data_IF_737022367560
#
_entry.id   IF_737022367560
#
_cell.length_a   1.000
_cell.length_b   1.000
_cell.length_c   1.000
_cell.angle_alpha   90.00
_cell.angle_beta   90.00
_cell.angle_gamma   90.00
#
_symmetry.space_group_name_H-M   'P 1'
#
loop_
_entity.id
_entity.type
_entity.pdbx_description
1 polymer ?
#
# COMPACT_ATOMS: atom_id res chain seq x y z
N UNK A 1 10.23 -16.47 4.09
CA UNK A 1 10.66 -16.85 2.64
C UNK A 1 9.98 -16.07 1.63
N UNK A 2 10.86 -15.04 0.63
CA UNK A 2 10.26 -14.15 -0.23
C UNK A 2 9.65 -14.91 -1.77
N UNK A 3 8.69 -14.44 -2.04
CA UNK A 3 8.05 -15.29 -3.60
C UNK A 3 9.08 -14.53 -4.14
N UNK A 4 9.76 -15.44 -5.37
CA UNK A 4 10.75 -15.21 -6.69
C UNK A 4 9.32 -14.49 -7.58
N UNK A 5 10.18 -13.42 -8.17
CA UNK A 5 9.02 -12.66 -8.98
C UNK A 5 9.15 -13.59 -10.29
N UNK A 6 9.55 -14.57 -10.57
CA UNK A 6 9.38 -15.01 -11.75
C UNK A 6 8.13 -16.10 -11.00
N UNK A 7 8.06 -16.98 -10.24
CA UNK A 7 6.70 -17.33 -9.32
C UNK A 7 5.37 -16.41 -9.58
N UNK A 8 5.77 -15.01 -9.17
CA UNK A 8 4.69 -14.01 -8.99
C UNK A 8 3.78 -13.89 -10.06
N UNK A 9 5.80 -13.36 -11.50
CA UNK A 9 4.85 -13.11 -12.60
C UNK A 9 3.91 -14.64 -13.77
N UNK A 10 4.35 -16.00 -13.03
CA UNK A 10 3.71 -17.13 -13.71
C UNK A 10 1.89 -16.89 -13.02
N UNK A 11 2.11 -16.96 -11.73
CA UNK A 11 0.57 -16.73 -11.12
C UNK A 11 -0.39 -15.38 -11.81
N UNK A 12 0.39 -14.46 -11.88
CA UNK A 12 -0.74 -13.50 -12.54
C UNK A 12 -0.97 -13.60 -13.85
N UNK A 13 0.35 -14.72 -14.33
CA UNK A 13 -0.46 -15.10 -16.01
C UNK A 13 -1.46 -15.63 -15.90
N UNK A 14 -2.18 -16.92 -14.66
CA UNK A 14 -3.19 -17.69 -14.79
C UNK A 14 -4.24 -16.70 -14.69
N UNK A 15 -5.75 -17.76 -14.88
CA UNK A 15 -6.81 -17.15 -14.55
C UNK A 15 -7.27 -16.85 -13.40
N UNK A 16 -6.81 -17.31 -12.68
CA UNK A 16 -6.75 -17.24 -11.14
C UNK A 16 -5.83 -15.49 -11.18
N UNK A 17 -5.07 -15.60 -11.31
CA UNK A 17 -4.13 -14.25 -10.98
C UNK A 17 -4.54 -13.28 -11.61
N UNK A 18 -5.08 -13.35 -13.02
CA UNK A 18 -5.99 -12.19 -13.72
C UNK A 18 -7.26 -12.00 -12.61
N UNK A 19 -8.25 -13.01 -12.37
CA UNK A 19 -8.80 -12.20 -11.73
C UNK A 19 -9.16 -11.64 -10.40
N UNK A 20 -7.78 -12.18 -10.04
CA UNK A 20 -6.91 -11.47 -8.49
C UNK A 20 -6.87 -9.71 -8.64
N UNK A 21 -5.97 -9.60 -9.76
CA UNK A 21 -5.67 -8.13 -10.27
C UNK A 21 -7.05 -7.47 -10.92
N UNK A 22 -7.80 -8.24 -11.64
CA UNK A 22 -9.22 -7.41 -11.83
C UNK A 22 -9.76 -6.94 -10.32
N UNK A 23 -10.26 -8.08 -9.63
CA UNK A 23 -10.63 -7.45 -8.18
C UNK A 23 -9.74 -6.66 -7.73
N UNK A 24 -8.52 -6.58 -7.75
CA UNK A 24 -7.39 -5.24 -6.82
C UNK A 24 -7.93 -4.36 -7.09
N UNK A 25 -7.62 -3.95 -8.92
CA UNK A 25 -7.88 -2.80 -9.23
C UNK A 25 -9.16 -2.20 -9.56
N UNK A 26 -10.52 -2.89 -9.17
CA UNK A 26 -11.68 -2.35 -8.87
C UNK A 26 -11.48 -1.67 -7.27
N UNK A 27 -10.73 -2.37 -6.69
CA UNK A 27 -10.75 -1.61 -5.32
C UNK A 27 -9.95 -0.56 -5.14
N UNK A 28 -8.82 -0.55 -6.02
CA UNK A 28 -8.15 0.38 -5.68
C UNK A 28 -8.70 1.81 -6.23
N UNK A 29 -9.76 1.47 -7.35
CA UNK A 29 -10.26 2.45 -8.02
C UNK A 29 -11.51 3.42 -6.94
N UNK A 30 -11.78 2.46 -6.22
CA UNK A 30 -12.92 2.93 -5.22
C UNK A 30 -12.26 4.00 -4.24
N UNK A 31 -10.84 3.19 -3.68
CA UNK A 31 -9.98 4.28 -2.83
C UNK A 31 -8.93 5.16 -3.69
N UNK A 32 -8.47 5.38 -4.82
CA UNK A 32 -7.90 6.33 -5.64
C UNK A 32 -8.98 6.38 -7.33
N UNK A 33 -10.09 7.35 -7.11
CA UNK A 33 -10.83 7.48 -8.14
C UNK A 33 -10.30 8.02 -9.19
N UNK A 34 -9.53 8.78 -8.69
CA UNK A 34 -8.92 9.83 -10.05
C UNK A 34 -7.86 9.49 -10.42
N UNK A 35 -7.59 9.30 -11.93
CA UNK A 35 -6.35 9.15 -12.44
C UNK A 35 -5.08 10.30 -11.67
N UNK A 36 -3.54 9.55 -11.92
CA UNK A 36 -2.61 10.75 -11.86
C UNK A 36 -2.43 11.60 -12.65
N UNK A 37 -2.33 12.95 -11.84
CA UNK A 37 -1.79 13.62 -13.11
C UNK A 37 -0.88 13.61 -13.51
N UNK A 38 -0.41 14.34 -14.74
CA UNK A 38 0.86 14.27 -15.80
C UNK A 38 1.86 14.37 -15.01
N UNK A 39 1.95 15.27 -13.97
CA UNK A 39 2.77 15.66 -13.16
C UNK A 39 3.21 14.91 -11.91
N UNK A 40 2.21 14.23 -11.50
CA UNK A 40 2.45 13.22 -10.43
C UNK A 40 3.26 12.01 -10.63
N UNK A 41 4.68 11.62 -9.48
CA UNK A 41 5.50 10.87 -9.95
C UNK A 41 4.89 9.32 -9.14
N UNK A 42 5.04 8.74 -9.44
CA UNK A 42 4.06 6.97 -9.28
C UNK A 42 5.29 6.29 -9.13
N UNK A 43 5.30 5.77 -7.87
CA UNK A 43 6.16 4.59 -7.76
C UNK A 43 5.35 3.40 -7.11
N UNK A 44 5.71 1.84 -7.52
CA UNK A 44 5.47 0.51 -7.32
C UNK A 44 6.71 0.19 -6.77
N UNK A 45 5.80 -0.81 -5.55
CA UNK A 45 7.05 -0.94 -4.35
C UNK A 45 7.03 -2.75 -4.44
N UNK A 46 8.05 -4.02 -4.97
CA UNK A 46 7.56 -4.99 -5.39
C UNK A 46 6.95 -4.97 -6.42
N UNK A 47 5.99 -6.43 -6.74
CA UNK A 47 5.30 -6.76 -8.16
C UNK A 47 4.25 -5.90 -8.17
N UNK A 48 4.50 -4.75 -8.55
CA UNK A 48 3.04 -3.64 -8.68
C UNK A 48 3.09 -3.73 -10.21
N UNK A 49 3.96 -3.82 -10.84
CA UNK A 49 3.70 -3.35 -12.50
C UNK A 49 2.50 -4.32 -13.33
N UNK A 50 1.80 -4.87 -13.12
CA UNK A 50 1.00 -5.18 -13.91
C UNK A 50 -0.46 -4.90 -13.17
N UNK A 51 -0.34 -4.46 -12.47
CA UNK A 51 -1.57 -3.93 -11.41
C UNK A 51 -1.92 -2.27 -11.50
N UNK A 52 -0.32 -1.73 -11.70
CA UNK A 52 -0.29 -0.66 -12.09
C UNK A 52 -0.53 -0.10 -13.62
N UNK A 53 0.17 -1.20 -14.78
CA UNK A 53 -0.28 -0.60 -16.00
C UNK A 53 -2.08 -1.03 -16.17
N UNK A 54 -2.68 -1.66 -15.32
CA UNK A 54 -4.55 -1.90 -15.29
C UNK A 54 -5.02 -0.58 -14.62
N UNK A 55 -4.00 0.05 -13.80
CA UNK A 55 -5.21 0.71 -13.22
C UNK A 55 -5.15 2.20 -14.08
N UNK A 56 -3.91 2.76 -14.59
CA UNK A 56 -3.79 3.89 -15.07
C UNK A 56 -2.25 3.80 -16.56
N UNK A 57 -3.21 3.41 -17.13
CA UNK A 57 -1.99 2.91 -18.24
C UNK A 57 -1.20 4.04 -19.28
N UNK A 58 -1.97 4.82 -18.91
CA UNK A 58 -0.91 5.97 -19.47
C UNK A 58 0.11 6.95 -18.59
N UNK A 59 -0.21 6.57 -16.71
CA UNK A 59 0.48 7.17 -16.16
C UNK A 59 1.94 6.68 -16.25
N UNK A 60 2.82 7.35 -15.95
CA UNK A 60 4.85 6.93 -15.46
C UNK A 60 4.90 6.31 -14.44
N UNK A 61 5.00 5.30 -14.22
CA UNK A 61 5.34 4.67 -13.38
C UNK A 61 6.57 4.38 -13.26
N UNK A 62 7.51 4.52 -11.83
CA UNK A 62 9.04 3.99 -11.71
C UNK A 62 8.49 2.79 -10.75
N UNK A 63 9.20 1.75 -10.79
CA UNK A 63 9.38 0.41 -10.00
C UNK A 63 10.54 0.11 -9.33
N UNK A 64 10.29 -0.54 -7.88
CA UNK A 64 11.61 -0.73 -6.99
C UNK A 64 11.40 -1.79 -6.80
N UNK A 65 11.90 -2.99 -6.61
CA UNK A 65 12.12 -4.67 -6.41
C UNK A 65 12.80 -4.51 -4.91
N UNK A 66 12.42 -5.42 -4.40
CA UNK A 66 12.98 -5.72 -3.11
C UNK A 66 14.34 -6.67 -3.55
N UNK A 67 15.48 -6.78 -3.35
CA UNK A 67 16.56 -7.68 -3.25
C UNK A 67 16.47 -9.60 -3.06
N UNK A 68 15.66 -9.33 -2.52
CA UNK A 68 14.97 -10.64 -2.09
C UNK A 68 13.94 -11.41 -2.98
N UNK A 69 13.46 -10.51 -3.89
CA UNK A 69 12.56 -10.72 -5.07
C UNK A 69 12.99 -11.02 -6.24
N UNK A 70 14.15 -10.17 -6.63
CA UNK A 70 14.89 -10.51 -7.59
C UNK A 70 14.01 -9.43 -8.49
N UNK A 71 14.51 -9.28 -9.84
CA UNK A 71 14.64 -8.65 -10.86
C UNK A 71 14.03 -9.38 -12.47
N UNK A 72 13.01 -9.05 -12.88
CA UNK A 72 12.73 -9.65 -14.29
C UNK A 72 13.75 -8.55 -15.24
N UNK A 73 14.16 -8.95 -16.24
CA UNK A 73 14.92 -7.78 -17.49
C UNK A 73 13.14 -7.21 -17.84
N UNK A 74 13.23 -6.29 -18.09
CA UNK A 74 12.25 -5.35 -18.91
C UNK A 74 12.41 -6.12 -20.30
N UNK A 75 10.80 -6.30 -20.80
CA UNK A 75 10.92 -6.45 -21.84
C UNK A 75 10.09 -5.33 -22.92
N UNK A 76 10.42 -5.12 -23.95
CA UNK A 76 10.31 -4.34 -25.22
C UNK A 76 9.05 -3.22 -24.92
N UNK A 77 9.07 -2.02 -23.78
CA UNK A 77 8.26 -1.33 -24.33
C UNK A 77 7.55 -1.79 -22.56
N UNK A 78 8.13 -2.36 -21.58
CA UNK A 78 8.02 -2.46 -20.48
C UNK A 78 9.18 -1.46 -19.00
N UNK A 79 8.61 -0.87 -18.41
CA UNK A 79 9.52 0.14 -17.56
C UNK A 79 9.89 -0.66 -17.06
N UNK A 80 11.32 -0.50 -16.68
CA UNK A 80 12.63 -0.89 -15.68
C UNK A 80 12.34 -0.92 -14.30
N UNK A 81 12.89 -2.25 -13.58
CA UNK A 81 12.42 -1.98 -12.14
C UNK A 81 13.41 -2.09 -11.66
N UNK A 82 14.07 -1.45 -10.95
CA UNK A 82 15.55 -0.93 -10.09
C UNK A 82 15.37 -2.02 -8.82
N UNK A 83 15.97 -2.70 -8.45
CA UNK A 83 16.59 -3.67 -7.28
C UNK A 83 17.40 -2.53 -6.28
N UNK A 84 16.40 -2.72 -5.19
CA UNK A 84 16.65 -2.19 -3.97
C UNK A 84 16.81 -2.61 -2.77
N UNK A 85 17.75 -1.96 -2.47
CA UNK A 85 17.63 -2.61 -0.36
C UNK A 85 16.65 -1.68 0.06
N UNK A 86 16.03 -2.19 1.08
CA UNK A 86 15.16 -1.55 1.79
C UNK A 86 15.13 -0.78 2.68
N UNK A 87 16.67 0.03 3.06
CA UNK A 87 16.54 0.95 3.92
C UNK A 87 17.37 2.47 3.27
N UNK A 88 17.75 2.04 1.67
CA UNK A 88 17.92 2.82 0.91
C UNK A 88 17.08 2.62 -0.66
N UNK A 89 16.12 3.60 -0.98
CA UNK A 89 15.68 3.83 -2.29
C UNK A 89 16.40 4.84 -3.31
N UNK A 90 16.74 4.76 -4.45
CA UNK A 90 17.48 5.66 -5.38
C UNK A 90 15.99 6.99 -5.48
N UNK A 91 15.57 7.08 -4.46
CA UNK A 91 14.35 8.53 -5.16
C UNK A 91 14.74 9.50 -3.84
N UNK A 92 14.33 11.09 -4.38
CA UNK A 92 14.36 11.94 -3.33
C UNK A 92 13.71 11.98 -2.60
N UNK A 93 14.15 12.52 -1.53
CA UNK A 93 12.93 13.01 -0.26
C UNK A 93 12.04 13.98 -0.94
N UNK A 94 10.40 13.56 -0.79
CA UNK A 94 9.47 14.91 -0.42
C UNK A 94 9.07 14.80 -1.79
N UNK A 95 9.73 13.66 -3.25
CA UNK A 95 9.44 13.54 -4.53
C UNK A 95 8.61 12.58 -5.38
N UNK A 96 7.63 11.17 -4.41
CA UNK A 96 6.47 10.89 -4.87
C UNK A 96 5.05 11.19 -4.26
N UNK A 97 4.59 11.40 -5.05
CA UNK A 97 2.98 11.44 -5.15
C UNK A 97 2.47 10.33 -4.49
N UNK A 98 2.30 9.80 -5.33
CA UNK A 98 1.40 7.92 -4.70
C UNK A 98 2.65 6.98 -4.87
N UNK A 99 2.28 5.91 -3.77
CA UNK A 99 3.24 4.54 -3.78
C UNK A 99 2.09 3.69 -4.06
N UNK A 100 2.29 2.74 -4.56
CA UNK A 100 1.79 1.68 -4.09
C UNK A 100 2.97 0.20 -4.16
N UNK A 101 1.84 -0.20 -3.08
CA UNK A 101 3.25 -1.15 -2.35
C UNK A 101 2.21 -2.82 -2.87
N UNK A 102 2.80 -3.89 -3.50
CA UNK A 102 2.17 -5.31 -3.76
C UNK A 102 3.14 -6.20 -3.90
N UNK A 103 3.15 -7.36 -3.32
CA UNK A 103 4.19 -8.41 -2.62
C UNK A 103 5.45 -7.83 -2.15
N UNK A 104 5.93 -6.87 -1.48
CA UNK A 104 7.49 -6.28 -0.93
C UNK A 104 7.20 -6.27 0.46
N UNK A 105 6.15 -5.82 0.97
CA UNK A 105 6.22 -5.84 2.67
C UNK A 105 6.17 -7.35 3.41
N UNK A 106 5.16 -7.93 2.74
CA UNK A 106 5.36 -9.67 3.72
C UNK A 106 6.84 -10.02 3.38
N UNK A 107 7.52 -9.94 1.96
CA UNK A 107 8.81 -10.17 2.40
C UNK A 107 9.64 -9.92 3.10
N UNK A 108 9.28 -8.32 3.16
CA UNK A 108 10.49 -7.75 4.30
C UNK A 108 11.12 -8.26 5.48
N UNK A 109 12.09 -8.36 5.20
CA UNK A 109 13.22 -8.39 6.23
C UNK A 109 13.07 -7.29 7.60
N UNK A 110 13.58 -6.31 7.37
CA UNK A 110 12.63 -5.04 8.12
C UNK A 110 11.54 -3.92 7.75
N UNK A 111 10.39 -4.48 8.53
CA UNK A 111 9.21 -3.64 7.56
C UNK A 111 9.27 -2.24 8.22
N UNK A 112 10.36 -1.91 9.22
CA UNK A 112 9.59 -0.94 9.61
C UNK A 112 11.11 0.32 8.39
N UNK A 113 12.00 -0.31 8.13
CA UNK A 113 13.23 0.86 7.38
C UNK A 113 12.09 0.70 5.94
N UNK A 114 11.80 -0.38 5.40
CA UNK A 114 10.64 0.04 4.11
C UNK A 114 9.83 1.26 4.46
N UNK A 115 9.40 1.24 5.35
CA UNK A 115 8.38 2.56 5.62
C UNK A 115 8.66 3.92 5.86
N UNK A 116 10.05 3.85 6.61
CA UNK A 116 10.77 5.00 6.91
C UNK A 116 11.37 5.54 5.42
N UNK A 117 11.56 4.67 4.59
CA UNK A 117 12.07 5.15 3.01
C UNK A 117 10.92 5.63 2.40
N UNK A 118 9.82 5.02 2.48
CA UNK A 118 8.40 5.21 1.42
C UNK A 118 8.15 6.60 2.40
N UNK A 119 8.17 6.69 3.97
CA UNK A 119 7.87 8.10 4.62
C UNK A 119 9.07 8.96 3.72
N UNK A 120 10.23 9.01 3.59
CA UNK A 120 11.45 9.71 2.99
C UNK A 120 11.01 10.31 2.21
N UNK A 121 10.47 9.28 0.75
CA UNK A 121 10.66 9.68 -0.43
C UNK A 121 8.75 10.31 -0.83
N UNK A 122 7.97 9.85 -0.16
CA UNK A 122 6.69 10.61 -0.45
C UNK A 122 6.48 12.28 0.35
N UNK A 123 5.78 12.75 -0.74
CA UNK A 123 6.00 14.11 -0.82
C UNK A 123 5.24 14.82 0.25
N UNK A 124 4.71 15.65 1.30
CA UNK A 124 3.86 16.37 2.23
C UNK A 124 2.44 16.15 1.60
N UNK A 125 1.74 15.63 2.48
CA UNK A 125 -0.21 14.77 1.98
C UNK A 125 0.24 13.81 0.87
N UNK A 126 1.25 13.00 0.30
CA UNK A 126 1.82 12.31 -0.62
C UNK A 126 0.84 10.84 0.10
N UNK A 127 0.65 9.75 -0.51
CA UNK A 127 -0.60 8.94 -0.55
C UNK A 127 0.46 7.49 -0.79
N UNK A 128 0.70 6.80 0.61
CA UNK A 128 0.89 5.08 0.10
C UNK A 128 -0.30 4.30 0.23
N UNK A 129 -0.34 3.00 -0.70
CA UNK A 129 -1.84 2.57 -0.90
C UNK A 129 -0.85 1.15 -0.58
N UNK A 130 -1.11 -0.31 0.50
CA UNK A 130 -0.51 -1.14 0.86
C UNK A 130 -1.36 -2.08 0.42
N UNK A 131 -0.81 -3.26 0.12
CA UNK A 131 -1.65 -5.01 -0.63
C UNK A 131 -1.32 -5.62 -0.37
N UNK A 132 -1.57 -6.33 0.93
CA UNK A 132 -0.88 -7.17 2.06
C UNK A 132 -1.67 -8.56 2.01
N UNK A 133 -1.25 -9.52 2.22
CA UNK A 133 -2.16 -10.78 2.88
C UNK A 133 -3.12 -10.53 4.37
N UNK A 134 -3.67 -10.90 4.56
CA UNK A 134 -4.44 -10.50 5.66
C UNK A 134 -4.51 -12.06 6.56
N UNK A 135 -3.48 -12.41 7.52
CA UNK A 135 -3.64 -13.15 8.41
C UNK A 135 -4.86 -14.05 8.92
N UNK A 136 -6.20 -13.54 8.72
CA UNK A 136 -7.32 -14.24 9.03
C UNK A 136 -7.98 -14.59 7.69
N UNK A 137 -7.73 -14.12 6.26
CA UNK A 137 -8.04 -14.52 5.52
C UNK A 137 -7.60 -16.16 4.90
N UNK A 138 -8.20 -16.54 3.91
CA UNK A 138 -8.15 -18.14 3.65
C UNK A 138 -6.86 -18.00 2.22
N UNK A 139 -6.30 -16.91 1.93
CA UNK A 139 -5.57 -16.57 1.35
C UNK A 139 -3.94 -16.83 1.86
N UNK A 140 -3.85 -16.25 2.86
CA UNK A 140 -2.99 -16.63 3.96
C UNK A 140 -2.62 -17.65 4.45
N UNK A 141 -2.83 -18.83 3.91
CA UNK A 141 -3.43 -20.34 4.19
C UNK A 141 -2.98 -21.33 3.38
N UNK A 142 -3.14 -20.65 1.98
CA UNK A 142 -2.54 -21.19 0.76
C UNK A 142 -1.44 -20.97 0.45
N UNK A 143 -0.82 -22.01 0.37
CA UNK A 143 0.73 -22.08 -0.44
C UNK A 143 0.53 -22.39 -1.87
N UNK A 144 -0.27 -22.65 -2.33
CA UNK A 144 -0.79 -22.47 -3.92
C UNK A 144 -0.79 -20.64 -4.54
N UNK A 145 -0.43 -19.75 -3.81
CA UNK A 145 -0.51 -18.21 -4.10
C UNK A 145 0.13 -17.86 -3.51
N UNK A 146 0.89 -16.90 -3.92
CA UNK A 146 1.39 -15.53 -3.66
C UNK A 146 1.61 -15.37 -2.57
N UNK A 147 0.07 -15.28 -2.03
CA UNK A 147 -0.54 -14.66 -0.63
C UNK A 147 -0.33 -15.33 0.34
N UNK A 148 0.07 -16.47 0.35
CA UNK A 148 0.35 -17.56 1.18
C UNK A 148 2.01 -17.50 1.67
N UNK A 149 2.66 -17.28 1.03
CA UNK A 149 4.18 -16.91 1.34
C UNK A 149 4.66 -15.47 1.81
N UNK A 150 5.66 -15.57 2.82
CA UNK A 150 5.40 -14.40 3.55
C UNK A 150 4.84 -14.26 5.09
N UNK A 151 5.21 -12.91 5.51
CA UNK A 151 4.51 -12.64 6.65
C UNK A 151 2.65 -12.04 6.67
N UNK A 152 1.76 -12.65 6.74
CA UNK A 152 0.53 -12.21 6.66
C UNK A 152 0.44 -11.53 7.87
N UNK A 153 -0.46 -10.09 7.65
CA UNK A 153 -0.99 -8.98 8.50
C UNK A 153 -2.19 -9.43 8.90
N UNK A 154 -1.94 -8.46 10.73
CA UNK A 154 -3.38 -8.55 11.18
C UNK A 154 -3.18 -7.11 11.13
N UNK A 155 -4.85 -6.44 10.70
CA UNK A 155 -4.81 -4.80 10.62
C UNK A 155 -4.73 -3.85 11.74
N UNK A 156 -4.48 -4.50 13.17
CA UNK A 156 -3.76 -3.75 14.25
C UNK A 156 -2.29 -3.80 14.28
N UNK A 157 -1.37 -4.43 13.90
CA UNK A 157 -0.13 -4.68 13.24
C UNK A 157 0.04 -3.52 12.19
N UNK A 158 -0.55 -3.77 11.04
CA UNK A 158 -0.39 -2.73 10.28
C UNK A 158 -0.31 -1.58 10.37
N UNK A 159 -1.63 -0.65 11.17
CA UNK A 159 -2.11 0.31 11.66
C UNK A 159 -0.80 0.77 12.88
N UNK A 160 -0.43 -0.19 13.30
CA UNK A 160 0.56 0.24 14.04
C UNK A 160 2.37 0.62 14.14
N UNK A 161 2.28 -0.39 12.88
CA UNK A 161 3.61 0.51 11.84
C UNK A 161 3.28 1.29 11.22
N UNK A 162 2.63 1.32 10.65
CA UNK A 162 2.20 2.79 9.78
C UNK A 162 2.49 4.11 10.61
N UNK A 163 1.27 4.04 11.63
CA UNK A 163 1.59 4.94 13.09
C UNK A 163 2.95 5.29 14.02
N UNK A 164 3.87 4.23 13.78
CA UNK A 164 5.56 4.21 14.60
C UNK A 164 6.29 4.71 13.45
N UNK A 165 6.00 4.47 12.32
CA UNK A 165 6.84 5.55 10.67
C UNK A 165 6.43 6.73 10.78
N UNK A 166 5.41 7.09 11.13
CA UNK A 166 4.67 8.64 11.10
C UNK A 166 3.52 8.79 10.24
N UNK A 167 2.96 7.70 9.28
CA UNK A 167 1.92 8.12 8.26
C UNK A 167 0.68 7.89 8.96
N UNK A 168 -0.72 8.43 8.88
CA UNK A 168 -1.59 8.53 9.40
C UNK A 168 -2.44 7.55 8.56
N UNK A 169 -2.52 6.55 9.09
CA UNK A 169 -3.32 5.32 8.57
C UNK A 169 -5.12 5.83 7.96
N UNK A 170 -5.15 5.82 6.90
CA UNK A 170 -6.88 6.32 5.90
C UNK A 170 -7.64 5.25 6.46
N UNK A 171 -8.25 4.82 5.09
CA UNK A 171 -9.45 3.65 4.49
C UNK A 171 -8.39 2.03 4.90
N UNK A 172 -9.44 1.56 5.58
CA UNK A 172 -8.72 0.14 5.61
C UNK A 172 -9.39 -0.71 5.19
N UNK A 173 -9.31 -1.61 3.77
CA UNK A 173 -10.29 -2.64 3.52
C UNK A 173 -10.11 -3.92 3.32
N UNK A 174 -10.46 -4.56 3.16
CA UNK A 174 -10.20 -6.66 2.53
C UNK A 174 -11.10 -6.45 1.35
N UNK A 175 -10.65 -7.25 0.90
CA UNK A 175 -10.68 -8.15 -0.82
C UNK A 175 -10.56 -9.42 -0.49
N UNK A 176 -10.44 -10.35 -1.85
CA UNK A 176 -10.53 -11.69 -2.05
C UNK A 176 -11.60 -12.45 -1.36
N UNK A 177 -12.50 -12.44 -1.17
CA UNK A 177 -13.05 -13.13 0.23
C UNK A 177 -13.65 -14.48 -0.77
N UNK A 178 -13.48 -14.88 -1.84
CA UNK A 178 -13.65 -16.18 -2.50
C UNK A 178 -12.50 -16.73 -2.04
N UNK A 179 -12.11 -18.75 -1.52
CA UNK A 179 -10.94 -19.42 -1.63
C UNK A 179 -10.52 -19.36 -3.19
N UNK A 180 -9.30 -19.38 -2.38
CA UNK A 180 -8.21 -19.60 -3.68
C UNK A 180 -7.92 -20.88 -4.24
N UNK A 181 -9.26 -22.16 -3.65
CA UNK A 181 -8.99 -23.35 -4.41
C UNK A 181 -10.23 -23.15 -5.09
N UNK A 182 -11.33 -22.59 -5.24
CA UNK A 182 -12.53 -22.28 -5.96
C UNK A 182 -12.73 -22.58 -7.70
N UNK A 183 -13.01 -23.41 -7.55
CA UNK A 183 -12.84 -23.13 -9.37
C UNK A 183 -13.51 -22.26 -10.06
N UNK A 184 -12.47 -21.45 -11.12
CA UNK A 184 -12.69 -20.31 -12.09
C UNK A 184 -14.21 -20.18 -12.88
N UNK A 185 -15.23 -20.94 -13.19
CA UNK A 185 -16.74 -21.23 -13.16
C UNK A 185 -17.71 -20.20 -11.98
N UNK A 186 -16.67 -21.46 -10.70
CA UNK A 186 -17.53 -21.03 -9.78
C UNK A 186 -17.45 -19.58 -9.42
N UNK A 187 -16.31 -19.00 -9.56
CA UNK A 187 -15.88 -17.96 -9.10
C UNK A 187 -16.66 -16.69 -9.66
N UNK A 188 -16.65 -17.31 -11.17
CA UNK A 188 -17.58 -16.27 -12.10
C UNK A 188 -18.98 -15.94 -11.57
N UNK A 189 -19.74 -17.38 -11.35
CA UNK A 189 -20.95 -17.10 -10.70
C UNK A 189 -21.11 -16.43 -9.61
N UNK A 190 -20.26 -16.57 -8.91
CA UNK A 190 -19.84 -16.07 -7.36
C UNK A 190 -19.58 -14.69 -6.94
N UNK A 191 -19.68 -13.70 -8.21
CA UNK A 191 -18.74 -12.43 -7.92
C UNK A 191 -19.88 -11.67 -7.27
N UNK A 192 -20.67 -11.66 -7.34
CA UNK A 192 -21.83 -11.13 -6.41
C UNK A 192 -21.39 -10.94 -5.05
N UNK A 193 -20.92 -11.97 -4.52
CA UNK A 193 -20.83 -12.81 -3.00
C UNK A 193 -19.56 -12.04 -2.65
N UNK A 194 -18.38 -11.83 -4.07
CA UNK A 194 -17.62 -10.93 -3.18
C UNK A 194 -17.20 -9.82 -3.60
N UNK A 195 -18.33 -8.86 -3.72
CA UNK A 195 -19.07 -7.67 -3.78
C UNK A 195 -19.89 -7.13 -2.19
N UNK A 196 -20.54 -8.22 -1.89
CA UNK A 196 -21.74 -8.56 -0.63
C UNK A 196 -21.02 -8.77 0.75
N UNK A 197 -19.79 -9.56 0.26
CA UNK A 197 -19.07 -10.15 1.89
C UNK A 197 -18.47 -9.28 2.35
N UNK A 198 -18.14 -7.78 1.55
CA UNK A 198 -17.52 -7.08 2.90
C UNK A 198 -18.21 -6.34 3.77
N UNK A 199 -19.41 -6.24 3.14
CA UNK A 199 -20.76 -5.50 4.41
C UNK A 199 -20.93 -6.28 5.52
N UNK A 200 -20.55 -7.84 5.31
CA UNK A 200 -21.17 -8.87 6.42
C UNK A 200 -19.72 -9.25 6.82
N UNK A 201 -18.95 -9.44 6.56
CA UNK A 201 -17.29 -10.09 6.98
C UNK A 201 -16.30 -9.04 6.67
N UNK A 202 -16.33 -7.74 7.17
CA UNK A 202 -15.02 -7.01 6.59
C UNK A 202 -13.90 -7.44 6.86
N UNK A 203 -13.67 -8.05 7.61
CA UNK A 203 -12.04 -8.46 8.21
C UNK A 203 -11.35 -9.67 7.96
N UNK A 204 -12.68 -10.43 7.01
CA UNK A 204 -12.22 -11.71 6.77
C UNK A 204 -11.48 -12.10 4.76
N UNK A 205 -11.17 -10.94 4.14
CA UNK A 205 -10.82 -10.84 2.84
C UNK A 205 -9.75 -11.08 2.95
N UNK A 206 -9.19 -12.04 1.73
CA UNK A 206 -7.37 -12.57 1.47
C UNK A 206 -6.46 -11.61 2.17
N UNK A 207 -6.67 -9.84 1.65
CA UNK A 207 -5.75 -9.28 1.53
C UNK A 207 -6.33 -7.92 2.31
N UNK A 208 -5.23 -7.19 2.83
CA UNK A 208 -5.64 -5.82 3.30
C UNK A 208 -5.04 -5.22 1.85
N UNK A 209 -5.87 -3.53 1.65
CA UNK A 209 -5.95 -2.68 1.19
C UNK A 209 -5.91 -1.67 2.10
N UNK A 210 -4.68 -0.80 2.02
CA UNK A 210 -4.52 0.13 3.39
C UNK A 210 -3.69 1.75 2.82
N UNK A 211 -5.09 2.17 3.04
CA UNK A 211 -4.30 3.93 2.17
C UNK A 211 -3.51 4.54 3.84
N UNK A 212 -2.35 4.89 3.79
CA UNK A 212 -2.03 5.73 4.58
C UNK A 212 -1.34 7.22 3.93
N UNK A 213 -1.47 7.93 4.76
CA UNK A 213 -0.64 9.45 4.39
C UNK A 213 0.19 10.02 4.99
N UNK A 214 1.00 10.41 4.10
CA UNK A 214 2.08 11.28 4.95
C UNK A 214 1.60 12.76 5.51
N UNK A 215 0.95 13.43 6.40
CA UNK A 215 0.69 14.38 7.04
C UNK A 215 1.68 14.81 8.02
N UNK A 216 2.40 15.91 7.54
CA UNK A 216 3.27 16.91 7.69
C UNK A 216 2.43 17.92 8.46
N UNK A 217 2.62 18.52 9.52
CA UNK A 217 2.12 19.52 10.21
C UNK A 217 2.46 20.76 9.58
N UNK A 218 1.54 21.52 9.25
CA UNK A 218 2.11 22.89 8.93
C UNK A 218 2.56 23.68 9.93
N UNK A 219 3.47 24.32 9.29
CA UNK A 219 4.22 25.44 10.02
C UNK A 219 3.65 26.02 11.11
N UNK A 220 2.64 26.61 10.49
CA UNK A 220 2.10 27.69 11.74
C UNK A 220 1.60 26.53 12.59
N UNK A 221 1.14 25.36 12.85
CA UNK A 221 0.83 24.52 13.87
C UNK A 221 1.70 24.57 15.02
N UNK A 222 3.48 23.99 14.28
CA UNK A 222 4.93 23.86 15.21
C UNK A 222 4.62 25.26 15.56
N UNK A 223 4.82 26.16 14.83
CA UNK A 223 5.08 27.99 15.69
C UNK A 223 3.59 28.54 16.67
N UNK A 224 2.21 27.53 16.39
CA UNK A 224 1.31 28.04 17.20
C UNK A 224 1.87 27.21 18.56
N UNK A 225 2.34 25.88 18.34
CA UNK A 225 2.67 25.14 19.81
C UNK A 225 3.70 25.54 20.44
N UNK A 226 5.34 26.20 19.80
CA UNK A 226 6.54 26.95 20.00
C UNK A 226 5.99 28.05 21.07
N UNK A 227 4.77 28.90 20.56
CA UNK A 227 4.45 30.11 21.20
C UNK A 227 3.89 29.67 22.76
N UNK A 228 2.89 28.94 22.05
CA UNK A 228 2.22 28.39 23.16
C UNK A 228 3.25 27.94 24.66
N UNK A 229 4.01 26.98 24.26
CA UNK A 229 4.84 26.30 25.33
C UNK A 229 5.50 27.97 25.63
N UNK A 230 6.42 28.62 25.12
CA UNK A 230 7.01 29.79 25.53
C UNK A 230 6.29 30.77 26.16
N UNK A 231 4.62 30.94 26.37
CA UNK A 231 4.12 31.76 26.93
C UNK A 231 4.11 30.84 28.09
N UNK A 232 3.79 29.62 28.16
CA UNK A 232 3.39 28.76 29.68
C UNK A 232 5.19 29.20 30.55
N UNK A 233 6.05 29.17 29.91
CA UNK A 233 7.35 29.15 30.84
C UNK A 233 7.35 30.66 30.52
N UNK A 234 6.94 31.47 30.32
CA UNK A 234 7.06 33.11 30.51
C UNK A 234 5.61 33.38 31.50
N UNK A 235 4.66 32.36 32.50
CA UNK A 235 3.80 32.39 33.07
C UNK A 235 2.30 33.87 32.77
N UNK A 236 2.67 33.82 31.64
CA UNK A 236 1.84 34.96 30.92
C UNK A 236 0.07 34.37 31.07
N UNK A 237 -0.63 34.95 32.30
CA UNK A 237 -1.93 34.71 32.00
C UNK A 237 -2.66 34.57 30.75
N UNK A 238 -3.54 33.79 30.60
CA UNK A 238 -4.48 33.31 29.69
C UNK A 238 -5.70 34.81 29.80
N UNK A 239 -5.58 35.47 28.02
CA UNK A 239 -6.71 36.46 28.46
C UNK A 239 -8.07 36.01 28.65
N UNK A 240 -8.91 36.08 29.36
CA UNK A 240 -10.15 36.18 30.04
C UNK A 240 -11.07 37.24 28.68
N UNK A 241 -11.68 36.48 27.94
CA UNK A 241 -13.01 36.96 27.38
C UNK A 241 -14.25 37.16 28.04
N UNK A 242 -14.42 38.64 27.75
CA UNK A 242 -15.51 38.91 28.87
C UNK A 242 -17.00 38.39 28.13
N UNK A 243 -17.84 37.79 29.07
CA UNK A 243 -19.01 36.91 28.98
C UNK A 243 -19.97 38.00 28.40
N UNK A 244 -20.73 38.49 27.47
CA UNK A 244 -21.51 38.82 26.91
C UNK A 244 -23.12 37.68 26.85
#
# INVERSE_FOLDING_TARGET
MAVDILDLAAFYKTPMGRSVQATMAARINEIWPREADENELLLGYGFAPPLAKQLWPKAEWHFLMPQQQGVMAAQSGEQAAILTHEAQWPMRDDSVNRLLFLHGLEAANHLDLVLDEAWRVLRPNGRALLIVPNRRGLWARSDTTPFGVGRPFSGSQLRASLQRTGFVPGLMQTALFLPPYLPMGARNSLRFVERGARYVTPRLGGIWLVEAVKQVPAPQSVERARKARARQRLGVPRPVLPRT
#
